data_IF_853308369487
#
_entry.id   IF_853308369487
#
_cell.length_a   1.000
_cell.length_b   1.000
_cell.length_c   1.000
_cell.angle_alpha   90.00
_cell.angle_beta   90.00
_cell.angle_gamma   90.00
#
_symmetry.space_group_name_H-M   'P 1'
#
loop_
_entity.id
_entity.type
_entity.pdbx_description
1 polymer ?
#
# COMPACT_ATOMS: atom_id res chain seq x y z
N UNK A 1 -3.73 49.59 22.69
CA UNK A 1 -4.45 48.03 22.89
C UNK A 1 -3.69 46.66 22.74
N UNK A 2 -2.64 46.88 23.49
CA UNK A 2 -1.54 45.51 23.02
C UNK A 2 -1.46 44.69 24.37
N UNK A 3 -2.25 44.97 25.70
CA UNK A 3 -1.68 44.41 26.52
C UNK A 3 -3.13 43.24 26.94
N UNK A 4 -4.21 42.57 26.16
CA UNK A 4 -5.09 42.49 26.02
C UNK A 4 -5.11 40.60 25.38
N UNK A 5 -4.14 40.19 24.75
CA UNK A 5 -3.91 39.73 24.42
C UNK A 5 -2.70 38.08 25.15
N UNK A 6 -2.10 38.95 25.96
CA UNK A 6 -1.66 37.88 26.95
C UNK A 6 -2.27 37.26 28.07
N UNK A 7 -2.98 37.33 28.17
CA UNK A 7 -3.65 36.77 29.28
C UNK A 7 -4.63 35.78 29.08
N UNK A 8 -5.08 35.36 27.78
CA UNK A 8 -5.88 34.38 27.24
C UNK A 8 -4.92 33.17 27.17
N UNK A 9 -3.47 32.89 27.50
CA UNK A 9 -3.05 32.03 26.91
C UNK A 9 -2.63 30.73 28.15
N UNK A 10 -2.82 31.40 29.46
CA UNK A 10 -3.33 30.78 31.01
C UNK A 10 -4.16 29.96 31.17
N UNK A 11 -4.86 29.90 30.66
CA UNK A 11 -6.39 29.29 31.05
C UNK A 11 -6.61 27.83 30.35
N UNK A 12 -5.63 27.28 29.64
CA UNK A 12 -5.56 26.04 28.60
C UNK A 12 -4.40 24.73 29.25
N UNK A 13 -4.04 24.92 30.63
CA UNK A 13 -3.54 24.22 31.50
C UNK A 13 -4.13 23.08 31.69
N UNK A 14 -5.25 23.05 31.38
CA UNK A 14 -5.41 21.78 31.89
C UNK A 14 -5.06 20.25 32.30
N UNK A 15 -5.52 20.23 33.39
CA UNK A 15 -4.60 19.05 34.26
C UNK A 15 -4.82 17.77 33.36
N UNK A 16 -3.77 17.41 33.02
CA UNK A 16 -3.58 16.07 32.83
C UNK A 16 -4.14 15.12 33.66
N UNK A 17 -4.83 14.38 34.33
CA UNK A 17 -4.83 13.02 35.96
C UNK A 17 -4.47 11.83 34.74
N UNK A 18 -3.55 11.92 35.34
CA UNK A 18 -2.80 10.61 35.25
C UNK A 18 -3.60 9.56 35.94
N UNK A 19 -4.28 8.94 35.48
CA UNK A 19 -4.68 7.30 35.85
C UNK A 19 -3.71 6.05 36.31
N UNK A 20 -3.09 6.51 37.40
CA UNK A 20 -2.29 5.48 38.19
C UNK A 20 -3.17 3.87 38.33
N UNK A 21 -2.97 2.90 37.43
CA UNK A 21 -3.51 2.17 37.26
C UNK A 21 -2.73 1.23 38.52
N UNK A 22 -3.38 0.74 39.29
CA UNK A 22 -2.80 -0.31 40.36
C UNK A 22 -2.23 -1.90 40.09
N UNK A 23 -0.58 -1.51 39.97
CA UNK A 23 -0.13 -2.62 39.46
C UNK A 23 -0.15 -3.83 40.92
N UNK A 24 -0.60 -4.86 40.05
CA UNK A 24 -0.88 -6.14 41.01
C UNK A 24 -0.51 -6.78 40.83
N UNK A 25 1.38 -7.12 41.36
CA UNK A 25 2.00 -8.25 41.38
C UNK A 25 1.66 -9.56 41.66
N UNK A 26 1.34 -9.87 40.18
CA UNK A 26 1.32 -11.47 40.13
C UNK A 26 2.45 -11.61 39.57
N UNK A 27 3.20 -12.57 39.83
CA UNK A 27 4.50 -13.24 39.39
C UNK A 27 4.09 -14.08 38.34
N UNK A 28 3.85 -13.38 37.17
CA UNK A 28 4.21 -14.31 35.62
C UNK A 28 5.18 -15.25 35.55
N UNK A 29 5.31 -16.39 35.22
CA UNK A 29 6.61 -16.90 35.18
C UNK A 29 6.51 -16.44 33.73
N UNK A 30 7.97 -16.51 33.38
CA UNK A 30 8.58 -16.21 31.99
C UNK A 30 8.36 -17.17 31.07
N UNK A 31 7.04 -17.07 30.36
CA UNK A 31 6.48 -18.02 29.42
C UNK A 31 8.07 -18.32 28.42
N UNK A 32 8.58 -19.49 28.49
CA UNK A 32 9.49 -19.70 27.71
C UNK A 32 9.22 -19.80 26.19
N UNK A 33 9.63 -18.82 25.82
CA UNK A 33 9.86 -18.76 24.09
C UNK A 33 9.58 -20.37 23.40
N UNK A 34 8.42 -20.61 23.26
CA UNK A 34 8.61 -22.02 22.75
C UNK A 34 8.55 -21.65 21.03
N UNK A 35 9.73 -22.71 21.16
CA UNK A 35 10.62 -22.75 19.98
C UNK A 35 9.41 -23.13 18.79
N UNK A 36 8.34 -22.88 18.18
CA UNK A 36 6.94 -22.75 17.53
C UNK A 36 7.75 -22.94 16.08
N UNK A 37 8.65 -24.37 15.65
CA UNK A 37 8.97 -24.37 14.76
C UNK A 37 8.12 -24.26 13.22
N UNK A 38 8.36 -22.61 12.70
CA UNK A 38 7.49 -22.27 11.60
C UNK A 38 7.72 -23.60 10.39
N UNK A 39 7.12 -24.91 10.27
CA UNK A 39 6.83 -25.05 8.94
C UNK A 39 5.69 -23.59 8.30
N UNK A 40 6.29 -22.89 7.27
CA UNK A 40 5.83 -21.90 6.68
C UNK A 40 4.78 -22.70 6.18
N UNK A 41 3.61 -22.50 6.55
CA UNK A 41 2.46 -22.82 5.86
C UNK A 41 1.84 -22.33 4.85
N UNK A 42 2.25 -23.00 3.40
CA UNK A 42 2.41 -21.97 2.53
C UNK A 42 0.92 -21.07 1.87
N UNK A 43 -0.18 -21.71 3.00
CA UNK A 43 -1.26 -21.35 2.49
C UNK A 43 -1.48 -20.16 3.12
N UNK A 44 -0.62 -19.11 4.11
CA UNK A 44 -0.60 -18.17 4.33
C UNK A 44 0.26 -17.28 3.78
N UNK A 45 0.45 -17.19 2.54
CA UNK A 45 0.54 -16.66 1.66
C UNK A 45 -0.36 -15.67 0.95
N UNK A 46 -1.74 -16.33 1.18
CA UNK A 46 -2.70 -15.24 0.54
C UNK A 46 -3.09 -13.90 1.89
N UNK A 47 -2.81 -12.80 0.95
CA UNK A 47 -3.45 -11.51 1.84
C UNK A 47 -3.78 -10.16 0.93
N UNK A 48 -3.91 -9.25 1.49
CA UNK A 48 -4.52 -8.06 0.57
C UNK A 48 -3.24 -6.54 1.10
N UNK A 49 -2.95 -6.21 -0.42
CA UNK A 49 -2.04 -4.66 0.12
C UNK A 49 -2.90 -4.12 0.05
N UNK A 50 -3.07 -2.67 1.11
CA UNK A 50 -3.72 -1.40 0.69
C UNK A 50 -2.40 -0.37 0.23
N UNK A 51 -3.10 -0.04 -0.89
CA UNK A 51 -2.14 1.02 -1.86
C UNK A 51 -3.10 2.24 -1.91
N UNK A 52 -2.35 3.39 -0.97
CA UNK A 52 -2.81 4.88 -1.14
C UNK A 52 -2.55 5.77 -2.38
N UNK A 53 -2.90 5.95 -3.69
CA UNK A 53 -3.00 6.59 -5.01
C UNK A 53 -3.60 7.92 -4.64
N UNK A 54 -3.21 9.13 -5.98
CA UNK A 54 -3.60 10.13 -6.20
C UNK A 54 -3.71 10.45 -7.66
N UNK A 55 -4.81 10.26 -8.77
CA UNK A 55 -4.97 10.30 -9.98
C UNK A 55 -4.56 11.48 -10.53
N UNK A 56 -3.67 11.41 -12.01
CA UNK A 56 -3.55 12.43 -12.41
C UNK A 56 -4.70 13.97 -12.73
N UNK A 57 -4.37 15.09 -12.48
CA UNK A 57 -5.58 16.01 -12.06
C UNK A 57 -6.53 15.69 -10.96
N UNK A 58 -6.23 15.15 -10.15
CA UNK A 58 -6.88 14.99 -8.38
C UNK A 58 -5.79 15.18 -7.39
N UNK A 59 -6.62 16.19 -6.45
CA UNK A 59 -5.58 15.80 -5.14
C UNK A 59 -5.69 15.03 -4.27
N UNK A 60 -7.23 14.42 -4.47
CA UNK A 60 -8.04 13.62 -3.53
C UNK A 60 -7.50 12.33 -3.58
N UNK A 61 -7.24 11.47 -2.38
CA UNK A 61 -5.94 10.71 -1.93
C UNK A 61 -7.41 9.92 -1.75
N UNK A 62 -6.89 8.59 -2.69
CA UNK A 62 -7.48 7.36 -2.55
C UNK A 62 -7.08 6.01 -2.19
N UNK A 63 -7.99 4.76 -1.74
CA UNK A 63 -7.13 3.92 -1.36
C UNK A 63 -7.23 2.40 -2.02
N UNK A 64 -6.74 1.72 -2.65
CA UNK A 64 -7.11 0.20 -3.36
C UNK A 64 -6.76 -0.66 -2.71
N UNK A 65 -7.47 -2.22 -2.82
CA UNK A 65 -6.66 -3.23 -2.16
C UNK A 65 -6.26 -4.34 -3.47
N UNK A 66 -5.05 -4.83 -3.21
CA UNK A 66 -4.52 -5.55 -4.03
C UNK A 66 -4.59 -7.12 -2.96
N UNK A 67 -4.73 -7.85 -4.08
CA UNK A 67 -4.56 -9.93 -3.63
C UNK A 67 -3.04 -9.60 -3.23
N UNK A 68 -2.64 -10.33 -2.65
CA UNK A 68 -1.08 -10.97 -2.56
C UNK A 68 -0.67 -12.16 -4.13
N UNK A 69 0.21 -12.08 -4.85
CA UNK A 69 0.32 -13.16 -6.07
C UNK A 69 -0.33 -13.02 -7.01
N UNK A 70 -1.18 -11.92 -7.00
CA UNK A 70 -2.47 -11.78 -8.10
C UNK A 70 -1.87 -10.15 -8.96
N UNK A 71 -1.98 -10.66 -10.09
CA UNK A 71 -2.27 -9.22 -10.98
C UNK A 71 -3.30 -8.91 -11.26
N UNK A 72 -3.63 -7.49 -11.00
CA UNK A 72 -4.94 -7.25 -11.31
C UNK A 72 -4.91 -5.70 -12.77
N UNK A 73 -5.39 -6.38 -13.54
CA UNK A 73 -5.68 -5.11 -14.82
C UNK A 73 -6.14 -3.69 -14.16
N UNK A 74 -5.76 -2.51 -14.92
CA UNK A 74 -5.92 -1.69 -14.55
C UNK A 74 -7.21 -1.06 -16.09
N UNK A 75 -7.91 0.29 -15.17
CA UNK A 75 -9.08 0.79 -16.38
C UNK A 75 -10.05 0.08 -16.60
N UNK A 76 -10.36 -1.48 -16.51
CA UNK A 76 -11.59 -2.13 -16.69
C UNK A 76 -11.98 -2.90 -15.36
N UNK A 77 -13.39 -2.92 -15.27
CA UNK A 77 -14.05 -3.72 -14.45
C UNK A 77 -13.30 -5.12 -14.73
N UNK A 78 -13.05 -5.64 -13.71
CA UNK A 78 -12.38 -7.13 -13.57
C UNK A 78 -13.56 -8.23 -14.08
N UNK A 79 -13.86 -7.88 -15.20
CA UNK A 79 -15.32 -8.94 -15.79
C UNK A 79 -14.81 -9.89 -16.32
N UNK A 80 -14.13 -11.10 -15.12
CA UNK A 80 -13.44 -12.42 -15.92
C UNK A 80 -14.73 -13.16 -15.57
N UNK A 81 -14.84 -13.01 -17.41
CA UNK A 81 -15.81 -14.49 -18.04
C UNK A 81 -15.07 -15.54 -18.00
N UNK A 82 -14.71 -16.28 -16.74
CA UNK A 82 -14.36 -17.86 -16.64
C UNK A 82 -15.49 -18.51 -16.70
N UNK A 83 -14.93 -19.29 -17.59
CA UNK A 83 -15.89 -20.19 -18.27
C UNK A 83 -15.71 -22.45 -17.30
N UNK A 84 -14.82 -21.96 -16.54
CA UNK A 84 -14.22 -23.78 -16.10
C UNK A 84 -13.60 -23.11 -14.72
N UNK A 85 -14.32 -22.82 -13.48
CA UNK A 85 -13.72 -23.01 -11.96
C UNK A 85 -12.11 -22.90 -11.71
N UNK A 86 -11.78 -21.55 -11.44
CA UNK A 86 -11.90 -21.76 -9.77
C UNK A 86 -11.43 -20.91 -9.37
N UNK A 87 -12.41 -20.17 -8.00
CA UNK A 87 -12.65 -19.05 -7.18
C UNK A 87 -11.50 -17.87 -7.43
N UNK A 88 -12.08 -17.13 -8.67
CA UNK A 88 -11.26 -15.52 -9.18
C UNK A 88 -12.43 -14.49 -7.69
N UNK A 89 -11.00 -14.33 -6.83
CA UNK A 89 -11.74 -12.81 -6.14
C UNK A 89 -11.66 -12.24 -6.74
N UNK A 90 -13.08 -11.39 -7.17
CA UNK A 90 -13.51 -10.49 -7.73
C UNK A 90 -13.37 -9.55 -7.07
N UNK A 91 -12.10 -8.43 -7.12
CA UNK A 91 -12.49 -6.75 -6.35
C UNK A 91 -13.74 -6.24 -7.00
N UNK A 92 -15.32 -6.44 -6.34
CA UNK A 92 -15.83 -5.89 -7.57
C UNK A 92 -16.00 -3.97 -7.25
N UNK A 93 -16.25 -3.81 -8.94
CA UNK A 93 -16.48 -1.95 -8.30
C UNK A 93 -15.02 -1.34 -8.21
N UNK A 94 -13.81 -1.56 -8.67
CA UNK A 94 -13.09 -0.42 -8.16
C UNK A 94 -11.72 -0.54 -9.17
N UNK A 95 -12.32 0.50 -10.12
CA UNK A 95 -11.23 0.76 -11.02
C UNK A 95 -9.90 1.45 -10.64
N UNK A 96 -8.60 1.21 -11.06
CA UNK A 96 -7.40 0.60 -10.81
C UNK A 96 -7.10 2.16 -11.52
N UNK A 97 -6.21 3.21 -11.40
CA UNK A 97 -5.95 4.21 -11.69
C UNK A 97 -4.84 3.92 -12.85
N UNK A 98 -5.05 4.44 -14.17
CA UNK A 98 -4.96 4.33 -15.52
C UNK A 98 -3.55 5.23 -15.33
N UNK A 99 -3.85 6.50 -15.00
CA UNK A 99 -2.76 7.77 -14.41
C UNK A 99 -2.63 7.70 -13.64
N UNK A 100 -1.71 7.07 -12.13
CA UNK A 100 -1.35 7.67 -11.11
C UNK A 100 -0.33 8.84 -10.99
N UNK A 101 -0.59 9.65 -10.03
CA UNK A 101 0.56 10.78 -9.63
C UNK A 101 1.29 10.52 -8.57
N UNK A 102 0.69 9.67 -7.74
CA UNK A 102 1.40 9.11 -6.47
C UNK A 102 0.75 7.80 -6.29
N UNK A 103 1.77 6.92 -5.32
CA UNK A 103 1.85 6.25 -4.70
C UNK A 103 2.35 5.28 -3.73
N UNK A 104 1.70 4.56 -2.34
CA UNK A 104 2.23 4.15 -1.46
C UNK A 104 1.61 3.12 -0.77
N UNK A 105 2.61 2.28 -0.47
CA UNK A 105 2.16 1.04 0.33
C UNK A 105 1.64 1.65 1.78
N UNK A 106 0.03 1.32 2.04
CA UNK A 106 -0.26 1.94 3.32
C UNK A 106 -0.28 0.68 4.16
N UNK A 107 -0.97 -0.24 4.31
CA UNK A 107 -1.10 -1.56 5.09
C UNK A 107 -0.81 -2.47 4.28
N UNK A 108 -0.82 -3.62 5.00
CA UNK A 108 -1.49 -5.17 4.52
C UNK A 108 -2.10 -5.91 5.37
N UNK A 109 -3.15 -6.79 4.99
CA UNK A 109 -4.16 -7.39 5.75
C UNK A 109 -3.77 -9.11 5.38
N UNK A 110 -3.55 -10.30 6.51
CA UNK A 110 -3.37 -11.53 6.27
C UNK A 110 -4.78 -11.80 5.38
N UNK A 111 -5.18 -12.91 5.23
CA UNK A 111 -6.15 -14.04 4.48
C UNK A 111 -7.54 -13.67 5.73
N UNK A 112 -7.19 -13.64 7.09
CA UNK A 112 -8.03 -13.37 8.37
C UNK A 112 -8.58 -11.83 8.38
N UNK A 113 -8.11 -11.08 7.35
CA UNK A 113 -8.47 -9.52 7.39
C UNK A 113 -7.67 -8.77 8.84
N UNK A 114 -6.90 -9.53 8.93
CA UNK A 114 -5.97 -8.62 10.44
C UNK A 114 -4.88 -8.18 9.60
N UNK A 115 -4.32 -7.06 10.17
CA UNK A 115 -3.29 -6.00 10.06
C UNK A 115 -2.34 -6.60 9.91
N UNK A 116 -1.04 -6.82 9.50
CA UNK A 116 0.10 -7.44 9.20
C UNK A 116 1.07 -6.72 9.82
N UNK A 117 2.07 -7.06 10.69
CA UNK A 117 3.23 -6.54 11.51
C UNK A 117 4.31 -5.67 10.78
N UNK A 118 4.85 -4.43 11.06
CA UNK A 118 6.07 -3.69 9.99
C UNK A 118 6.94 -4.42 9.36
N UNK A 119 7.27 -5.30 10.11
CA UNK A 119 8.70 -6.29 9.63
C UNK A 119 7.83 -7.54 8.14
N UNK A 120 6.97 -7.80 8.23
CA UNK A 120 6.43 -8.19 7.22
C UNK A 120 6.08 -7.49 6.26
N UNK A 121 5.31 -6.09 6.55
CA UNK A 121 5.27 -5.06 5.62
C UNK A 121 6.26 -4.80 4.67
N UNK A 122 7.46 -4.25 5.08
CA UNK A 122 8.53 -3.95 4.70
C UNK A 122 9.31 -5.22 3.34
N UNK A 123 8.50 -6.44 3.33
CA UNK A 123 8.83 -7.05 2.20
C UNK A 123 8.68 -7.09 1.32
N UNK A 124 7.14 -6.65 1.19
CA UNK A 124 5.94 -6.45 0.39
C UNK A 124 6.63 -5.59 -0.63
N UNK A 125 6.21 -6.04 -1.96
CA UNK A 125 6.90 -5.47 -3.17
C UNK A 125 5.75 -4.94 -4.19
N UNK A 126 5.23 -3.96 -4.63
CA UNK A 126 4.06 -3.92 -5.62
C UNK A 126 4.88 -3.08 -6.68
N UNK A 127 4.43 -3.97 -7.83
CA UNK A 127 5.26 -4.07 -9.58
C UNK A 127 3.61 -3.00 -9.93
N UNK A 128 4.10 -2.10 -10.70
CA UNK A 128 3.50 -1.60 -12.14
C UNK A 128 3.44 -1.51 -13.24
N UNK A 129 2.45 -2.59 -13.83
CA UNK A 129 3.26 -2.47 -15.36
C UNK A 129 2.66 -1.65 -16.50
N UNK A 130 3.54 -1.21 -17.65
CA UNK A 130 2.78 0.10 -18.00
C UNK A 130 1.71 -0.45 -18.92
N UNK A 131 0.65 0.36 -19.86
CA UNK A 131 0.13 -0.03 -20.66
C UNK A 131 1.11 0.36 -22.52
N UNK A 132 1.93 -0.31 -22.82
CA UNK A 132 2.25 -0.45 -23.77
C UNK A 132 1.35 -0.67 -25.32
N UNK A 133 1.22 0.40 -25.89
CA UNK A 133 0.46 0.52 -27.29
C UNK A 133 1.11 0.34 -28.37
N UNK A 134 0.68 -0.15 -29.43
CA UNK A 134 2.00 0.04 -30.68
C UNK A 134 2.94 0.94 -31.06
N UNK A 135 2.20 2.28 -30.82
CA UNK A 135 3.33 3.35 -31.28
C UNK A 135 3.84 4.05 -30.20
N UNK A 136 3.76 3.19 -28.47
CA UNK A 136 4.60 3.98 -27.38
C UNK A 136 5.81 2.53 -27.31
N UNK A 137 5.55 1.32 -28.03
CA UNK A 137 6.11 0.27 -27.58
C UNK A 137 8.21 0.45 -27.39
N UNK A 138 8.47 0.99 -28.92
CA UNK A 138 10.10 1.57 -28.61
C UNK A 138 10.20 2.67 -27.64
N UNK A 139 9.12 3.53 -27.68
CA UNK A 139 9.74 4.81 -26.77
C UNK A 139 9.72 4.03 -25.25
N UNK A 140 8.49 3.27 -24.67
CA UNK A 140 9.06 2.61 -23.25
C UNK A 140 9.43 2.32 -23.34
N UNK A 141 10.47 0.98 -24.38
CA UNK A 141 11.45 0.28 -24.13
C UNK A 141 12.68 0.99 -24.29
N UNK A 142 12.91 2.40 -24.56
CA UNK A 142 13.84 3.33 -24.58
C UNK A 142 13.89 3.89 -23.62
N UNK A 143 12.85 4.42 -22.86
CA UNK A 143 13.11 5.03 -21.86
C UNK A 143 13.18 4.44 -20.30
N UNK A 144 12.73 3.04 -20.60
CA UNK A 144 13.30 2.07 -19.33
C UNK A 144 14.04 1.12 -19.56
N UNK A 145 14.82 1.19 -20.32
CA UNK A 145 15.76 -0.34 -20.95
C UNK A 145 15.08 -1.31 -20.68
N UNK A 146 16.34 -2.63 -20.89
CA UNK A 146 15.62 -4.08 -20.69
C UNK A 146 15.63 -4.24 -19.31
N UNK A 147 15.26 -3.14 -18.13
CA UNK A 147 15.14 -3.18 -16.79
C UNK A 147 13.82 -3.34 -16.75
N UNK A 148 13.28 -4.66 -16.11
CA UNK A 148 12.01 -5.21 -15.03
C UNK A 148 11.49 -3.32 -14.35
N UNK A 149 10.73 -2.80 -14.24
CA UNK A 149 9.79 -1.98 -13.52
C UNK A 149 10.54 -1.96 -11.84
N UNK A 150 10.75 -1.07 -11.46
CA UNK A 150 11.50 -0.86 -10.06
C UNK A 150 10.01 -1.21 -9.21
N UNK A 151 10.24 -2.02 -8.45
CA UNK A 151 8.94 -2.19 -7.60
C UNK A 151 8.54 -1.13 -6.03
N UNK A 152 7.46 -0.53 -5.97
CA UNK A 152 7.81 -0.06 -4.98
C UNK A 152 7.01 -0.78 -3.29
N UNK A 153 7.69 -0.46 -2.61
CA UNK A 153 7.58 -1.19 -1.09
C UNK A 153 7.39 0.12 -0.42
N UNK A 154 7.28 -0.19 0.89
CA UNK A 154 6.59 0.42 1.88
C UNK A 154 8.20 1.65 2.49
N UNK A 155 8.71 0.95 2.10
CA UNK A 155 10.45 1.92 2.72
C UNK A 155 10.32 3.24 1.72
N UNK A 156 10.14 3.01 0.52
CA UNK A 156 10.41 3.85 -0.30
C UNK A 156 8.94 5.04 -0.33
N UNK A 157 7.94 4.95 0.58
CA UNK A 157 6.93 5.95 1.47
C UNK A 157 6.25 6.72 -0.18
N UNK A 158 6.11 7.67 -0.21
CA UNK A 158 5.23 8.01 -1.37
C UNK A 158 6.23 8.13 -2.76
N UNK A 159 5.69 7.45 -3.38
CA UNK A 159 6.36 7.50 -4.93
C UNK A 159 6.04 8.26 -6.08
N UNK A 160 6.42 9.27 -6.66
CA UNK A 160 5.58 10.46 -7.38
C UNK A 160 6.21 9.91 -8.81
N UNK A 161 5.00 9.54 -10.22
CA UNK A 161 5.15 9.32 -11.14
C UNK A 161 5.14 10.40 -12.31
N UNK A 162 5.04 12.06 -11.44
CA UNK A 162 4.71 13.13 -12.95
C UNK A 162 6.31 13.97 -12.89
N UNK A 163 7.11 13.20 -12.14
CA UNK A 163 8.22 14.24 -11.52
C UNK A 163 9.12 13.36 -12.51
N UNK A 164 10.02 14.43 -13.30
CA UNK A 164 10.94 13.78 -14.75
C UNK A 164 12.25 13.51 -13.69
N UNK A 165 12.45 13.98 -12.24
CA UNK A 165 13.89 13.43 -11.39
C UNK A 165 13.53 12.65 -10.29
N UNK A 166 12.09 11.66 -10.60
CA UNK A 166 12.09 10.63 -10.07
C UNK A 166 12.07 9.08 -10.77
N UNK A 167 12.41 8.41 -10.25
CA UNK A 167 13.38 6.83 -10.62
C UNK A 167 11.89 6.15 -11.16
N UNK A 168 10.92 6.63 -10.42
CA UNK A 168 9.04 5.62 -11.26
C UNK A 168 8.90 6.54 -12.45
N UNK A 169 9.45 7.80 -12.95
CA UNK A 169 8.40 8.48 -13.88
C UNK A 169 7.86 8.06 -15.17
N UNK A 170 6.58 7.88 -15.01
CA UNK A 170 5.93 7.77 -16.18
C UNK A 170 6.11 8.35 -17.76
N UNK A 171 6.55 9.30 -17.58
CA UNK A 171 6.44 9.89 -18.93
C UNK A 171 4.95 10.01 -19.15
N UNK A 172 3.67 10.39 -18.56
CA UNK A 172 2.23 9.91 -19.34
C UNK A 172 2.33 8.64 -19.77
N UNK A 173 2.92 7.79 -19.71
CA UNK A 173 2.58 6.24 -19.77
C UNK A 173 1.70 5.72 -18.69
N UNK A 174 0.13 5.41 -19.55
CA UNK A 174 -0.67 4.80 -18.34
C UNK A 174 -0.33 3.00 -17.67
N UNK A 175 -0.61 2.72 -16.78
CA UNK A 175 -0.99 1.55 -16.36
C UNK A 175 -1.93 0.63 -16.64
N UNK A 176 -1.21 -0.44 -17.14
CA UNK A 176 -2.21 -1.62 -17.21
C UNK A 176 -2.47 -2.62 -16.44
N UNK A 177 -1.43 -2.67 -15.21
CA UNK A 177 -1.41 -3.96 -14.59
C UNK A 177 -0.83 -3.28 -12.88
N UNK A 178 -1.05 -4.01 -12.02
CA UNK A 178 -0.97 -3.63 -10.57
C UNK A 178 -0.40 -5.19 -9.99
N UNK A 179 0.64 -5.57 -9.30
CA UNK A 179 0.95 -7.14 -8.80
C UNK A 179 2.06 -6.80 -7.77
N UNK A 180 1.38 -7.20 -6.41
CA UNK A 180 2.17 -7.21 -4.67
C UNK A 180 2.73 -8.57 -5.08
N UNK A 181 3.57 -8.43 -4.43
CA UNK A 181 4.57 -9.87 -3.64
C UNK A 181 4.91 -9.68 -2.32
#
# INVERSE_FOLDING_TARGET
MLFYCLVSCLFLCRTISALELPYNHGQQQPLHPSKQSSRVNKDSARGTVLLGYKETGSDVEKAIEIPWGTRIPSGMHALLKSKRTSVLTICPGRNLPVHPKTLRVLTAANNLGQAMPLERLEKIVCYLEPKMTANNREAVELAMGRKSWEGVSLGDGIVEFERSDSKWFLRGIGVSAYQCW
#
